data_IF_344077155908
#
_entry.id   IF_344077155908
#
_cell.length_a   1.000
_cell.length_b   1.000
_cell.length_c   1.000
_cell.angle_alpha   90.00
_cell.angle_beta   90.00
_cell.angle_gamma   90.00
#
_symmetry.space_group_name_H-M   'P 1'
#
loop_
_entity.id
_entity.type
_entity.pdbx_description
1 polymer ?
#
# COMPACT_ATOMS: atom_id res chain seq x y z
N UNK A 1 -19.44 11.11 -5.35
CA UNK A 1 -20.00 10.47 -4.43
C UNK A 1 -20.83 11.21 -3.30
N UNK A 2 -22.19 11.00 -3.38
CA UNK A 2 -22.52 12.09 -2.45
C UNK A 2 -22.70 11.52 -0.92
N UNK A 3 -22.50 10.03 -0.60
CA UNK A 3 -22.13 9.41 0.61
C UNK A 3 -21.22 8.46 0.81
N UNK A 4 -19.88 9.51 1.13
CA UNK A 4 -18.83 8.56 1.02
C UNK A 4 -18.94 8.61 2.72
N UNK A 5 -18.39 6.95 2.95
CA UNK A 5 -18.52 6.83 4.33
C UNK A 5 -17.56 7.42 4.93
N UNK A 6 -16.75 7.67 4.79
CA UNK A 6 -15.64 8.43 5.52
C UNK A 6 -15.03 9.84 4.72
N UNK A 7 -14.54 10.65 4.79
CA UNK A 7 -13.85 11.64 4.58
C UNK A 7 -12.27 11.34 4.01
N UNK A 8 -11.75 12.10 3.32
CA UNK A 8 -10.55 11.32 2.86
C UNK A 8 -9.46 11.77 3.45
N UNK A 9 -9.32 12.76 4.40
CA UNK A 9 -8.50 13.06 5.70
C UNK A 9 -8.89 12.18 6.55
N UNK A 10 -9.80 11.47 7.10
CA UNK A 10 -10.12 10.61 8.00
C UNK A 10 -9.29 9.36 7.56
N UNK A 11 -9.80 9.19 6.33
CA UNK A 11 -8.94 7.95 5.72
C UNK A 11 -7.49 7.72 5.54
N UNK A 12 -7.07 9.21 5.27
CA UNK A 12 -5.35 9.41 5.56
C UNK A 12 -4.96 9.18 7.16
N UNK A 13 -5.75 9.79 8.09
CA UNK A 13 -4.85 9.67 9.50
C UNK A 13 -5.67 8.14 10.13
N UNK A 14 -6.02 7.36 9.71
CA UNK A 14 -6.54 5.97 10.10
C UNK A 14 -5.70 5.03 9.55
N UNK A 15 -5.22 5.27 8.20
CA UNK A 15 -3.51 4.77 7.54
C UNK A 15 -2.92 4.86 8.44
N UNK A 16 -2.44 6.54 8.91
CA UNK A 16 -1.02 6.46 9.66
C UNK A 16 -1.15 6.59 10.92
N UNK A 17 -2.29 6.31 11.14
CA UNK A 17 -2.58 5.61 12.96
C UNK A 17 -1.98 4.08 12.63
N UNK A 18 -2.74 3.26 11.83
CA UNK A 18 -2.49 1.82 11.62
C UNK A 18 -0.80 1.49 11.31
N UNK A 19 -0.35 2.73 10.23
CA UNK A 19 1.21 2.04 10.38
C UNK A 19 2.20 2.80 11.20
N UNK A 20 1.72 3.37 12.06
CA UNK A 20 2.57 4.09 13.69
C UNK A 20 2.48 2.77 14.49
N UNK A 21 1.43 2.46 14.44
CA UNK A 21 0.98 1.25 15.46
C UNK A 21 1.74 -0.40 14.91
N UNK A 22 1.46 -0.50 13.65
CA UNK A 22 2.57 -1.64 13.11
C UNK A 22 4.32 -1.37 13.28
N UNK A 23 4.68 -0.03 13.65
CA UNK A 23 5.86 0.46 13.74
C UNK A 23 6.73 0.17 15.28
N UNK A 24 5.37 0.00 16.49
CA UNK A 24 5.52 -0.08 17.43
C UNK A 24 6.27 -1.38 17.79
N UNK A 25 5.72 -2.54 17.60
CA UNK A 25 6.27 -4.03 17.84
C UNK A 25 7.59 -4.51 17.43
N UNK A 26 8.05 -5.35 18.10
CA UNK A 26 9.10 -6.06 17.68
C UNK A 26 8.80 -7.28 16.37
N UNK A 27 9.65 -7.16 15.66
CA UNK A 27 9.52 -8.07 14.34
C UNK A 27 9.13 -7.47 12.61
N UNK A 28 8.20 -8.98 12.12
CA UNK A 28 8.04 -8.80 10.28
C UNK A 28 6.26 -8.59 10.57
N UNK A 29 5.55 -7.64 10.60
CA UNK A 29 3.97 -7.64 10.51
C UNK A 29 3.94 -8.02 8.71
N UNK A 30 2.96 -8.82 8.32
CA UNK A 30 2.13 -9.54 7.18
C UNK A 30 1.00 -8.69 7.22
N UNK A 31 0.61 -7.86 6.49
CA UNK A 31 -0.99 -7.50 6.27
C UNK A 31 -1.26 -7.66 4.64
N UNK A 32 -2.61 -8.11 4.91
CA UNK A 32 -3.49 -8.48 3.70
C UNK A 32 -4.80 -6.85 3.60
N UNK A 33 -4.26 -6.87 2.46
CA UNK A 33 -5.37 -5.38 2.01
C UNK A 33 -5.73 -5.12 1.00
N UNK A 34 -6.62 -3.85 0.59
CA UNK A 34 -6.73 -3.69 -0.86
C UNK A 34 -5.76 -2.35 -0.99
N UNK A 35 -5.51 -2.16 -3.07
CA UNK A 35 -5.09 -0.76 -3.13
C UNK A 35 -5.45 0.17 -3.02
N UNK A 36 -6.23 0.94 -2.25
CA UNK A 36 -6.71 2.07 -1.68
C UNK A 36 -5.98 1.98 -0.27
N UNK A 37 -5.52 1.01 0.28
CA UNK A 37 -4.84 1.05 1.62
C UNK A 37 -3.37 1.43 1.55
N UNK A 38 -3.33 0.30 0.32
CA UNK A 38 -1.70 0.51 0.05
C UNK A 38 -1.21 1.58 -0.84
N UNK A 39 -1.94 2.04 -1.63
CA UNK A 39 -1.62 3.66 -2.00
C UNK A 39 -1.50 5.08 -1.24
N UNK A 40 -2.41 4.80 -0.05
CA UNK A 40 -2.41 5.23 0.82
C UNK A 40 -1.36 5.49 2.02
N UNK A 41 -1.10 4.07 2.25
CA UNK A 41 0.64 3.86 2.60
C UNK A 41 1.47 4.89 1.89
N UNK A 42 1.54 4.24 0.54
CA UNK A 42 2.71 5.46 -0.40
C UNK A 42 2.85 6.73 -0.17
N UNK A 43 1.61 6.83 -0.16
CA UNK A 43 1.49 8.19 0.06
C UNK A 43 1.82 9.22 1.34
N UNK A 44 1.56 8.32 2.70
CA UNK A 44 1.90 8.83 3.70
C UNK A 44 3.76 8.66 4.00
N UNK A 45 3.95 7.45 3.28
CA UNK A 45 5.60 7.18 3.44
C UNK A 45 6.33 7.88 2.50
N UNK A 46 6.42 8.31 1.38
CA UNK A 46 7.34 9.11 0.03
C UNK A 46 6.50 10.69 -0.09
N UNK A 47 5.33 10.98 0.62
CA UNK A 47 4.67 12.48 0.81
C UNK A 47 4.33 12.78 -0.59
N UNK A 48 3.50 11.90 -1.08
CA UNK A 48 2.90 12.12 -2.75
C UNK A 48 1.97 13.05 -2.59
N UNK A 49 1.75 13.67 -3.67
CA UNK A 49 0.50 14.37 -4.14
C UNK A 49 -0.45 13.57 -4.28
N UNK A 50 -1.33 14.57 -4.57
CA UNK A 50 -2.77 13.58 -4.76
C UNK A 50 -2.60 12.72 -6.46
N UNK A 51 -2.53 13.67 -7.25
CA UNK A 51 -2.18 12.90 -8.80
C UNK A 51 -1.29 11.63 -8.22
N UNK A 52 0.10 11.75 -8.12
CA UNK A 52 1.07 10.84 -7.34
C UNK A 52 0.29 9.35 -6.86
N UNK A 53 -0.74 9.93 -5.96
CA UNK A 53 -1.37 8.81 -4.84
C UNK A 53 -2.56 8.00 -6.32
N UNK A 54 -3.07 9.02 -6.76
CA UNK A 54 -4.04 8.20 -8.02
C UNK A 54 -3.32 7.27 -8.67
N UNK A 55 -2.05 7.88 -9.61
CA UNK A 55 -1.33 6.80 -10.36
C UNK A 55 -1.02 5.41 -9.88
N UNK A 56 -0.26 5.83 -8.50
CA UNK A 56 0.24 4.67 -7.40
C UNK A 56 -0.95 3.48 -7.44
N UNK A 57 -2.42 4.23 -6.90
CA UNK A 57 -3.46 3.35 -6.75
C UNK A 57 -3.95 2.00 -7.98
N UNK A 58 -3.71 3.10 -8.92
CA UNK A 58 -4.09 2.53 -10.48
C UNK A 58 -3.26 1.41 -10.98
N UNK A 59 -1.76 1.88 -10.26
CA UNK A 59 -1.16 0.38 -10.93
C UNK A 59 -1.17 -0.71 -10.28
N UNK A 60 -1.51 -0.73 -8.68
CA UNK A 60 -1.62 -1.96 -8.06
C UNK A 60 -2.38 -2.91 -8.44
N UNK A 61 -1.67 -3.97 -8.56
CA UNK A 61 -1.79 -5.49 -9.39
C UNK A 61 -2.90 -6.16 -7.84
N UNK A 62 -3.75 -7.21 -8.50
CA UNK A 62 -4.28 -7.85 -7.02
C UNK A 62 -3.27 -8.86 -7.15
N UNK A 63 -3.41 -9.47 -5.82
CA UNK A 63 -1.76 -9.60 -4.68
C UNK A 63 -0.51 -9.51 -4.71
N UNK A 64 -0.47 -8.49 -5.03
CA UNK A 64 1.11 -7.67 -4.97
C UNK A 64 1.29 -7.45 -3.88
N UNK A 65 3.23 -7.58 -3.71
CA UNK A 65 3.50 -8.03 -2.64
C UNK A 65 4.48 -6.66 -2.35
N UNK A 66 4.38 -5.55 -1.20
CA UNK A 66 4.71 -4.50 -1.03
C UNK A 66 5.63 -4.24 0.24
N UNK A 67 6.54 -3.93 0.60
CA UNK A 67 7.78 -3.68 1.75
C UNK A 67 8.22 -2.86 1.71
N UNK A 68 8.00 -2.49 3.32
CA UNK A 68 8.35 -1.51 4.38
C UNK A 68 9.62 -1.74 5.10
N UNK A 69 10.44 -1.17 5.40
CA UNK A 69 11.55 -1.02 6.10
C UNK A 69 11.36 0.09 6.92
N UNK A 70 11.60 -0.30 8.44
CA UNK A 70 11.66 0.87 9.45
C UNK A 70 12.95 0.91 9.60
N UNK A 71 13.20 2.53 9.68
CA UNK A 71 14.56 3.05 9.64
C UNK A 71 14.49 4.52 10.62
N UNK A 72 14.78 4.43 11.68
CA UNK A 72 14.76 5.91 12.30
C UNK A 72 13.56 6.15 12.82
N UNK A 73 12.41 5.62 12.67
CA UNK A 73 10.95 6.15 13.45
C UNK A 73 10.05 6.54 11.84
N UNK A 74 10.85 6.48 10.78
CA UNK A 74 10.28 6.37 9.23
C UNK A 74 10.22 4.96 8.67
N UNK A 75 9.12 4.78 7.40
CA UNK A 75 8.83 3.59 7.15
C UNK A 75 10.35 3.98 6.07
N UNK A 76 10.84 3.11 5.11
CA UNK A 76 10.95 3.35 3.99
C UNK A 76 10.67 1.97 2.43
N UNK A 77 10.34 2.39 1.70
CA UNK A 77 9.46 1.43 1.29
C UNK A 77 11.12 0.82 0.42
N UNK A 78 11.05 -0.25 0.31
CA UNK A 78 12.10 -1.44 -0.44
C UNK A 78 11.44 -2.40 -1.94
N UNK A 79 9.99 -2.29 -1.36
CA UNK A 79 9.15 -2.99 -2.93
C UNK A 79 7.86 -2.60 -3.15
N UNK A 80 7.79 -2.61 -4.29
CA UNK A 80 6.59 -1.97 -4.88
C UNK A 80 5.83 -3.05 -6.30
N UNK A 81 4.59 -3.65 -5.52
CA UNK A 81 3.93 -3.90 -6.74
C UNK A 81 4.37 -5.10 -7.36
N UNK A 82 5.37 -5.86 -6.80
CA UNK A 82 6.05 -7.33 -7.20
C UNK A 82 4.58 -8.59 -6.96
N UNK A 83 5.31 -9.44 -8.05
CA UNK A 83 4.34 -10.53 -7.89
C UNK A 83 5.17 -12.02 -8.40
N UNK A 84 6.34 -12.53 -7.79
CA UNK A 84 7.09 -13.17 -7.91
C UNK A 84 6.29 -14.79 -8.07
N UNK A 85 5.16 -14.66 -7.55
CA UNK A 85 4.55 -15.79 -8.07
C UNK A 85 3.68 -16.36 -8.87
N UNK A 86 3.60 -14.60 -9.60
CA UNK A 86 3.27 -15.14 -11.00
C UNK A 86 3.99 -14.33 -11.63
N UNK A 87 5.12 -14.41 -11.78
CA UNK A 87 6.27 -14.41 -12.72
C UNK A 87 6.22 -15.64 -14.03
N UNK A 88 6.36 -16.47 -13.29
CA UNK A 88 6.39 -17.78 -14.58
C UNK A 88 5.49 -17.46 -15.91
N UNK A 89 5.81 -17.71 -16.60
CA UNK A 89 5.13 -17.53 -18.04
C UNK A 89 3.94 -18.52 -18.18
N UNK A 90 3.41 -19.75 -17.64
CA UNK A 90 2.60 -20.68 -16.65
C UNK A 90 1.45 -20.03 -16.20
N UNK A 91 1.55 -19.03 -15.23
CA UNK A 91 0.69 -18.12 -14.03
C UNK A 91 0.64 -17.01 -14.49
N UNK A 92 1.43 -16.48 -15.45
CA UNK A 92 1.16 -14.98 -16.23
C UNK A 92 -0.21 -14.55 -16.58
N UNK A 93 -1.20 -15.20 -17.25
CA UNK A 93 -2.55 -15.66 -17.07
C UNK A 93 -3.55 -15.08 -16.02
N UNK A 94 -2.73 -15.21 -14.71
CA UNK A 94 -3.81 -15.11 -13.92
C UNK A 94 -3.54 -13.88 -12.90
N UNK A 95 -2.70 -13.03 -13.63
CA UNK A 95 -2.31 -11.65 -13.02
C UNK A 95 -3.48 -10.68 -13.32
N UNK A 96 -4.06 -9.87 -12.71
CA UNK A 96 -5.47 -9.14 -12.57
C UNK A 96 -4.76 -7.83 -12.18
N UNK A 97 -5.72 -6.68 -12.66
CA UNK A 97 -5.76 -5.24 -11.67
C UNK A 97 -7.17 -4.83 -12.31
N UNK A 98 -6.96 -3.52 -12.38
CA UNK A 98 -8.35 -3.31 -12.30
C UNK A 98 -9.06 -3.02 -13.65
#
# INVERSE_FOLDING_TARGET
IDEAPESFAAFEARVADALAELGRDEGRALIVTSGGVIGMAMRITLGLDLDAFARVCLAIENTSLHRWLPLGGALALTQFNALPHLEDPERQFARTHL
#
